data_IF_116392640387
#
_entry.id   IF_116392640387
#
_cell.length_a   1.000
_cell.length_b   1.000
_cell.length_c   1.000
_cell.angle_alpha   90.00
_cell.angle_beta   90.00
_cell.angle_gamma   90.00
#
_symmetry.space_group_name_H-M   'P 1'
#
loop_
_entity.id
_entity.type
_entity.pdbx_description
1 polymer ?
#
# COMPACT_ATOMS: atom_id res chain seq x y z
N UNK A 1 -14.16 15.42 16.39
CA UNK A 1 -13.48 15.58 15.25
C UNK A 1 -12.29 14.65 15.58
N UNK A 2 -11.72 13.51 15.15
CA UNK A 2 -10.52 13.06 15.49
C UNK A 2 -9.62 13.23 13.91
N UNK A 3 -8.67 14.60 14.25
CA UNK A 3 -7.72 14.34 12.75
C UNK A 3 -6.79 12.79 13.01
N UNK A 4 -7.05 12.28 12.26
CA UNK A 4 -5.91 11.43 11.95
C UNK A 4 -5.23 11.98 10.76
N UNK A 5 -3.99 11.49 11.19
CA UNK A 5 -2.12 11.62 10.15
C UNK A 5 -2.74 11.41 8.92
N UNK A 6 -2.64 11.19 7.80
CA UNK A 6 -2.64 10.87 6.56
C UNK A 6 -0.99 10.81 6.40
N UNK A 7 -0.59 9.44 5.30
CA UNK A 7 1.02 9.65 4.87
C UNK A 7 0.31 8.76 3.31
N UNK A 8 0.90 9.82 2.37
CA UNK A 8 0.64 9.25 0.86
C UNK A 8 1.75 9.40 0.23
N UNK A 9 1.73 7.40 -0.29
CA UNK A 9 2.35 7.03 -0.51
C UNK A 9 2.31 6.45 -2.25
N UNK A 10 3.43 6.69 -3.24
CA UNK A 10 3.56 7.06 -4.80
C UNK A 10 4.47 6.05 -4.78
N UNK A 11 3.52 5.32 -5.93
CA UNK A 11 4.09 3.85 -6.35
C UNK A 11 3.86 3.85 -7.61
N UNK A 12 4.81 2.51 -8.23
CA UNK A 12 4.58 2.28 -9.90
C UNK A 12 4.69 0.51 -9.39
N UNK A 13 4.01 -0.45 -10.46
CA UNK A 13 4.10 -1.50 -10.76
C UNK A 13 5.45 -2.17 -10.93
N UNK A 14 6.44 -1.62 -11.89
CA UNK A 14 7.72 -1.83 -12.26
C UNK A 14 8.52 -1.33 -10.91
N UNK A 15 8.50 -0.67 -9.26
CA UNK A 15 9.02 -0.44 -8.67
C UNK A 15 9.07 -1.24 -7.92
N UNK A 16 9.85 -2.19 -7.51
CA UNK A 16 9.99 -3.93 -6.95
C UNK A 16 10.18 -3.25 -5.25
N UNK A 17 11.57 -2.17 -5.28
CA UNK A 17 11.18 -2.16 -3.59
C UNK A 17 10.23 -1.05 -3.46
N UNK A 18 9.52 -0.23 -4.16
CA UNK A 18 8.19 0.25 -3.28
C UNK A 18 7.21 -0.89 -3.07
N UNK A 19 6.87 -1.93 -3.61
CA UNK A 19 6.20 -2.92 -3.61
C UNK A 19 6.48 -3.92 -2.34
N UNK A 20 8.24 -3.89 -2.24
CA UNK A 20 8.64 -4.58 -1.09
C UNK A 20 8.10 -3.63 0.40
N UNK A 21 8.08 -2.39 0.18
CA UNK A 21 7.63 -1.66 1.47
C UNK A 21 6.15 -1.73 1.41
N UNK A 22 5.07 -2.48 0.92
CA UNK A 22 3.79 -2.60 1.00
C UNK A 22 3.44 -3.46 2.70
N UNK A 23 3.86 -4.54 2.86
CA UNK A 23 3.36 -5.22 4.10
C UNK A 23 4.45 -4.50 4.95
N UNK A 24 5.10 -3.72 4.85
CA UNK A 24 5.45 -2.69 6.11
C UNK A 24 4.06 -1.46 6.30
N UNK A 25 4.13 -0.87 4.93
CA UNK A 25 2.68 0.04 5.42
C UNK A 25 1.57 -0.65 5.46
N UNK A 26 0.90 -2.01 5.37
CA UNK A 26 0.03 -2.37 6.28
C UNK A 26 0.51 -2.73 7.90
N UNK A 27 1.45 -2.98 8.12
CA UNK A 27 1.72 -3.82 9.49
C UNK A 27 1.25 -2.07 10.42
N UNK A 28 1.85 -0.99 9.83
CA UNK A 28 1.74 0.56 9.90
C UNK A 28 -0.03 1.07 10.28
N UNK A 29 -0.25 0.40 9.35
CA UNK A 29 -2.13 0.73 9.07
C UNK A 29 -2.55 0.09 10.19
N UNK A 30 -2.32 -1.17 10.34
CA UNK A 30 -2.67 -2.40 11.18
C UNK A 30 -2.48 -1.59 13.07
N UNK A 31 -1.60 -1.15 12.69
CA UNK A 31 -1.00 -0.47 14.26
C UNK A 31 -2.02 0.99 14.53
N UNK A 32 -1.85 1.53 13.89
CA UNK A 32 -1.92 2.89 13.85
C UNK A 32 -3.45 3.92 13.37
N UNK A 33 -4.17 2.82 12.50
CA UNK A 33 -5.28 2.90 12.01
C UNK A 33 -6.55 3.90 12.41
N UNK A 34 -6.19 3.98 13.82
CA UNK A 34 -7.02 4.91 14.70
C UNK A 34 -6.85 6.42 14.25
N UNK A 35 -5.34 6.61 14.35
CA UNK A 35 -4.57 8.10 14.32
C UNK A 35 -3.89 7.87 12.98
N UNK A 36 -3.83 7.38 12.58
CA UNK A 36 -3.32 7.20 10.89
C UNK A 36 -3.72 6.83 9.90
N UNK A 37 -4.25 7.22 8.88
CA UNK A 37 -4.44 6.80 7.34
C UNK A 37 -3.61 6.47 6.28
N UNK A 38 -2.96 5.66 5.89
CA UNK A 38 -1.96 5.22 4.85
C UNK A 38 -2.82 5.25 3.58
N UNK A 39 -2.10 5.89 2.40
CA UNK A 39 -3.43 6.24 0.96
C UNK A 39 -2.30 5.85 -0.12
N UNK A 40 -2.24 4.29 -0.34
CA UNK A 40 -0.63 4.44 -1.81
C UNK A 40 -1.98 4.68 -3.15
N UNK A 41 -0.73 5.84 -3.61
CA UNK A 41 -1.39 6.12 -5.23
C UNK A 41 -0.59 6.11 -6.11
N UNK A 42 -0.84 5.41 -7.73
CA UNK A 42 -0.24 5.10 -8.56
C UNK A 42 -0.94 5.33 -10.11
N UNK A 43 -0.28 5.90 -10.83
CA UNK A 43 -0.81 6.15 -12.23
C UNK A 43 -0.75 4.91 -12.93
N UNK A 44 -0.40 3.69 -12.95
CA UNK A 44 -0.91 1.98 -13.31
C UNK A 44 -2.07 2.11 -13.38
N UNK A 45 -2.29 1.38 -14.87
CA UNK A 45 -4.24 0.99 -15.04
C UNK A 45 -3.94 -0.01 -13.74
N UNK A 46 -5.34 -0.01 -13.50
CA UNK A 46 -6.31 -0.73 -12.45
C UNK A 46 -6.08 -2.09 -12.52
N UNK A 47 -6.24 -2.47 -14.58
CA UNK A 47 -5.56 -4.15 -14.43
C UNK A 47 -4.22 -4.33 -14.06
N UNK A 48 -3.39 -3.44 -14.43
CA UNK A 48 -2.15 -4.01 -14.26
C UNK A 48 -2.20 -4.02 -12.61
N UNK A 49 -2.43 -3.48 -12.16
CA UNK A 49 -2.60 -3.30 -10.26
C UNK A 49 -3.49 -4.36 -9.64
N UNK A 50 -4.83 -4.58 -9.96
CA UNK A 50 -5.39 -5.55 -10.16
C UNK A 50 -4.15 -7.31 -9.85
N UNK A 51 -3.89 -7.03 -11.41
CA UNK A 51 -2.96 -8.45 -11.79
C UNK A 51 -1.74 -8.50 -10.50
N UNK A 52 -1.63 -7.47 -10.26
CA UNK A 52 -0.27 -7.47 -9.04
C UNK A 52 -0.55 -8.00 -7.44
N UNK A 53 -2.05 -7.54 -7.60
CA UNK A 53 -2.25 -8.17 -5.88
C UNK A 53 -3.01 -9.59 -6.18
N UNK A 54 -3.45 -9.76 -7.50
CA UNK A 54 -4.10 -11.13 -7.69
C UNK A 54 -2.50 -12.25 -7.84
N UNK A 55 -1.65 -11.70 -7.97
CA UNK A 55 -0.75 -12.96 -8.70
C UNK A 55 0.64 -12.85 -6.98
N UNK A 56 -0.31 -13.24 -5.75
CA UNK A 56 0.18 -13.74 -4.98
C UNK A 56 1.21 -12.86 -4.18
N UNK A 57 2.29 -11.90 -4.81
CA UNK A 57 3.22 -11.00 -4.60
C UNK A 57 3.15 -10.40 -3.77
N UNK A 58 2.24 -9.72 -3.22
CA UNK A 58 1.75 -9.03 -1.97
C UNK A 58 0.92 -10.08 -1.21
N UNK A 59 0.30 -11.13 -1.35
CA UNK A 59 -0.37 -11.93 -0.39
C UNK A 59 0.23 -12.84 0.14
N UNK A 60 1.86 -13.09 -0.33
CA UNK A 60 2.25 -14.24 0.51
C UNK A 60 3.80 -13.34 1.40
N UNK A 61 3.54 -12.12 1.35
CA UNK A 61 4.22 -11.70 2.17
C UNK A 61 4.00 -11.49 3.62
N UNK A 62 3.37 -13.09 4.07
CA UNK A 62 3.29 -12.89 5.44
C UNK A 62 4.18 -13.36 6.65
#
# INVERSE_FOLDING_TARGET
MQRKGCIDDFWASFCQPCLAQFPRLQAMQDKFGKELQIITITSDRQETVRQLFDKSVIRDLK
#
